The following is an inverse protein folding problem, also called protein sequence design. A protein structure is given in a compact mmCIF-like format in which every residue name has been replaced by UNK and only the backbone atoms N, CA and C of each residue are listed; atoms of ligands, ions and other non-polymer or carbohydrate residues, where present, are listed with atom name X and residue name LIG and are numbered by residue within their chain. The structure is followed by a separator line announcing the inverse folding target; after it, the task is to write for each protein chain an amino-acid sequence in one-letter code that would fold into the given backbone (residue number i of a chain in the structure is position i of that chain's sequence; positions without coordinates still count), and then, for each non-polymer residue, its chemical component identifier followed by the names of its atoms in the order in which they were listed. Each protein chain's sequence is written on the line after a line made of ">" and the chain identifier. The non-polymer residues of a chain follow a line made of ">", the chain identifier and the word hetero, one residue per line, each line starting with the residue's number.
data_IF_246385863802
#
_entry.id   IF_246385863802
#
_cell.length_a   1.000
_cell.length_b   1.000
_cell.length_c   1.000
_cell.angle_alpha   90.00
_cell.angle_beta   90.00
_cell.angle_gamma   90.00
#
_symmetry.space_group_name_H-M   'P 1'
#
loop_
_entity.id
_entity.type
_entity.pdbx_description
1 polymer ?
#
# COMPACT_ATOMS: atom_id res chain seq x y z
N UNK A 1 6.73 70.22 19.24
CA UNK A 1 5.34 70.31 20.31
C UNK A 1 4.39 69.62 19.02
N UNK A 2 3.28 68.55 20.15
CA UNK A 2 2.28 68.60 19.82
C UNK A 2 1.38 68.21 17.89
N UNK A 3 1.48 67.51 18.32
CA UNK A 3 0.05 66.74 16.99
C UNK A 3 -0.91 67.40 17.11
N UNK A 4 -1.70 67.00 16.13
CA UNK A 4 -2.87 66.00 15.89
C UNK A 4 -4.05 66.66 15.41
N UNK A 5 -4.78 65.86 14.37
CA UNK A 5 -6.22 65.53 13.24
C UNK A 5 -6.63 64.29 13.07
N UNK A 6 -6.98 63.32 13.25
CA UNK A 6 -7.70 62.22 13.97
C UNK A 6 -8.79 62.75 12.55
N UNK A 7 -9.55 60.91 12.12
CA UNK A 7 -10.41 60.50 11.98
C UNK A 7 -10.10 59.33 11.18
N UNK A 8 -10.78 57.74 11.57
CA UNK A 8 -11.65 57.08 12.55
C UNK A 8 -11.40 55.74 12.47
N UNK A 9 -11.27 55.20 13.82
CA UNK A 9 -11.54 53.85 14.24
C UNK A 9 -12.72 53.57 14.20
N UNK A 10 -13.47 52.37 12.96
CA UNK A 10 -14.33 51.13 13.34
C UNK A 10 -13.71 50.08 13.30
N UNK A 11 -13.11 49.82 14.91
CA UNK A 11 -12.77 48.06 15.24
C UNK A 11 -13.90 47.30 14.62
N UNK A 12 -12.34 46.34 14.08
CA UNK A 12 -13.30 45.17 13.90
C UNK A 12 -12.38 44.06 14.64
N UNK A 13 -12.97 43.42 15.00
CA UNK A 13 -11.81 42.65 15.90
C UNK A 13 -12.09 41.53 14.81
N UNK A 14 -10.76 40.58 15.49
CA UNK A 14 -10.56 39.14 14.55
C UNK A 14 -10.82 37.93 15.23
N UNK A 15 -12.11 37.71 14.93
CA UNK A 15 -12.54 36.41 14.93
C UNK A 15 -13.26 36.20 14.05
N UNK A 16 -12.75 36.28 12.62
CA UNK A 16 -13.38 35.18 11.81
C UNK A 16 -12.99 34.50 11.18
N UNK A 17 -13.11 33.22 12.84
CA UNK A 17 -13.23 31.57 11.26
C UNK A 17 -12.86 30.78 10.62
N UNK A 18 -10.88 30.68 11.57
CA UNK A 18 -10.37 29.74 11.49
C UNK A 18 -11.53 28.06 11.11
N UNK A 19 -12.55 28.08 10.41
CA UNK A 19 -13.16 26.72 10.17
C UNK A 19 -12.06 25.60 10.24
N UNK A 20 -12.01 24.91 11.25
CA UNK A 20 -11.03 23.48 10.96
C UNK A 20 -11.97 22.89 9.87
N UNK A 21 -11.27 22.22 8.99
CA UNK A 21 -12.11 21.30 8.07
C UNK A 21 -12.46 19.95 8.72
N UNK A 22 -14.11 20.65 8.46
CA UNK A 22 -14.73 19.15 9.07
C UNK A 22 -14.54 18.09 8.90
N UNK A 23 -13.82 17.23 9.35
CA UNK A 23 -13.41 15.47 9.64
C UNK A 23 -14.17 14.94 9.14
N UNK A 24 -13.87 14.88 7.15
CA UNK A 24 -14.96 13.98 6.81
C UNK A 24 -14.96 12.44 7.35
N UNK A 25 -15.94 11.76 8.44
CA UNK A 25 -15.62 10.72 8.99
C UNK A 25 -15.36 9.74 7.42
N UNK A 26 -14.43 8.88 8.13
CA UNK A 26 -14.11 8.06 7.51
C UNK A 26 -14.88 6.32 7.43
N UNK A 27 -14.92 6.30 5.96
CA UNK A 27 -15.56 4.74 5.66
C UNK A 27 -16.16 3.83 6.68
N UNK A 28 -14.89 3.48 7.18
CA UNK A 28 -14.70 2.27 8.13
C UNK A 28 -15.10 2.53 9.79
N UNK A 29 -15.23 3.67 10.08
CA UNK A 29 -15.71 4.35 11.61
C UNK A 29 -17.36 3.50 11.82
N UNK A 30 -17.97 3.97 10.82
CA UNK A 30 -19.52 3.04 10.62
C UNK A 30 -19.25 1.92 10.12
N UNK A 31 -18.18 1.45 10.20
CA UNK A 31 -18.44 -0.64 9.75
C UNK A 31 -19.75 -1.11 10.06
N UNK A 32 -20.24 -1.76 9.57
CA UNK A 32 -21.71 -2.79 10.28
C UNK A 32 -20.55 -4.20 11.06
N UNK A 33 -20.95 -4.21 12.12
CA UNK A 33 -20.20 -5.40 12.82
C UNK A 33 -20.86 -6.36 12.30
N UNK A 34 -19.85 -7.38 12.01
CA UNK A 34 -19.85 -8.74 10.95
C UNK A 34 -20.81 -9.29 12.18
N UNK A 35 -21.94 -9.93 11.76
CA UNK A 35 -22.47 -11.04 12.74
C UNK A 35 -21.76 -12.30 13.18
N UNK A 36 -21.83 -12.50 14.42
CA UNK A 36 -20.86 -13.38 14.90
C UNK A 36 -21.38 -15.40 14.35
N UNK A 37 -22.30 -15.80 13.95
CA UNK A 37 -22.02 -17.28 13.09
C UNK A 37 -21.02 -16.81 11.54
N UNK A 38 -20.01 -17.43 12.09
CA UNK A 38 -19.36 -17.98 10.67
C UNK A 38 -19.16 -19.88 10.83
N UNK A 39 -20.66 -19.84 9.64
CA UNK A 39 -20.93 -21.33 9.42
C UNK A 39 -19.92 -21.44 8.35
N UNK A 40 -19.64 -22.78 7.80
CA UNK A 40 -19.07 -23.31 6.68
C UNK A 40 -20.12 -22.88 5.28
N UNK A 41 -19.70 -22.35 4.09
CA UNK A 41 -20.57 -21.95 2.85
C UNK A 41 -20.05 -22.53 1.89
N UNK A 42 -20.54 -22.85 0.82
CA UNK A 42 -20.33 -23.47 -0.52
C UNK A 42 -19.84 -22.28 -1.22
N UNK A 43 -19.33 -22.98 -2.19
CA UNK A 43 -18.31 -21.87 -3.03
C UNK A 43 -19.79 -21.63 -4.12
N UNK A 44 -20.77 -22.07 -4.38
CA UNK A 44 -21.92 -21.49 -5.01
C UNK A 44 -22.75 -20.19 -4.18
N UNK A 45 -22.30 -20.43 -3.64
CA UNK A 45 -23.15 -19.27 -2.46
C UNK A 45 -22.24 -18.22 -2.36
N UNK A 46 -21.58 -18.43 -2.23
CA UNK A 46 -20.40 -17.13 -2.00
C UNK A 46 -20.23 -16.27 -3.56
N UNK A 47 -20.11 -17.22 -4.65
CA UNK A 47 -20.35 -16.64 -6.12
C UNK A 47 -21.99 -15.96 -6.01
N UNK A 48 -23.13 -16.52 -5.63
CA UNK A 48 -24.36 -15.49 -5.79
C UNK A 48 -24.21 -14.32 -4.59
N UNK A 49 -23.83 -14.62 -3.46
CA UNK A 49 -23.78 -13.46 -2.97
C UNK A 49 -22.88 -12.53 -3.18
N UNK A 50 -21.37 -12.41 -3.46
CA UNK A 50 -20.91 -11.37 -4.32
C UNK A 50 -21.63 -10.77 -5.39
N UNK A 51 -22.65 -11.49 -6.06
CA UNK A 51 -23.04 -11.15 -7.42
C UNK A 51 -23.89 -10.32 -6.54
N UNK A 52 -24.82 -10.38 -6.06
CA UNK A 52 -25.87 -9.85 -4.83
C UNK A 52 -25.55 -8.86 -4.71
N UNK A 53 -24.41 -8.54 -3.74
CA UNK A 53 -23.53 -7.67 -3.42
C UNK A 53 -23.11 -6.78 -4.65
N UNK A 54 -22.38 -7.23 -5.78
CA UNK A 54 -22.38 -5.84 -6.79
C UNK A 54 -23.19 -5.06 -7.05
N UNK A 55 -24.17 -5.84 -7.27
CA UNK A 55 -25.86 -5.48 -7.68
C UNK A 55 -26.25 -4.12 -6.50
N UNK A 56 -25.82 -4.57 -5.45
CA UNK A 56 -26.79 -3.65 -4.28
C UNK A 56 -25.27 -2.54 -4.57
N UNK A 57 -24.46 -2.37 -4.50
CA UNK A 57 -22.72 -1.63 -4.56
C UNK A 57 -23.26 -1.00 -5.80
N UNK A 58 -23.87 -1.33 -6.96
CA UNK A 58 -23.96 -0.15 -8.22
C UNK A 58 -25.28 0.41 -7.85
N UNK A 59 -26.59 0.01 -6.96
CA UNK A 59 -27.34 1.05 -7.00
C UNK A 59 -27.21 2.06 -6.30
N UNK A 60 -26.06 1.39 -5.02
CA UNK A 60 -25.88 2.79 -3.90
C UNK A 60 -25.35 3.76 -5.04
N UNK A 61 -23.93 3.47 -5.88
CA UNK A 61 -23.71 4.28 -6.80
C UNK A 61 -24.29 5.48 -7.44
N UNK A 62 -25.35 4.73 -8.57
CA UNK A 62 -26.02 5.15 -8.90
C UNK A 62 -27.27 6.29 -8.64
N UNK A 63 -27.32 6.07 -7.11
CA UNK A 63 -28.43 6.54 -6.31
C UNK A 63 -27.55 7.79 -6.02
N UNK A 64 -25.80 7.82 -5.59
CA UNK A 64 -25.16 8.53 -4.97
C UNK A 64 -24.92 9.63 -6.06
N UNK A 65 -24.61 9.29 -7.66
CA UNK A 65 -24.36 9.99 -9.02
C UNK A 65 -25.50 10.58 -9.60
N UNK A 66 -26.88 9.82 -9.38
CA UNK A 66 -28.08 10.62 -9.33
C UNK A 66 -28.45 11.98 -7.92
N UNK A 67 -28.24 11.49 -7.19
CA UNK A 67 -28.46 12.90 -6.34
C UNK A 67 -27.16 14.13 -6.28
N UNK A 68 -26.01 13.69 -6.70
CA UNK A 68 -24.72 14.70 -6.77
C UNK A 68 -24.97 15.56 -8.22
N UNK A 69 -26.04 15.51 -9.04
CA UNK A 69 -26.03 16.62 -10.08
C UNK A 69 -25.89 18.25 -10.13
N UNK A 70 -25.16 18.86 -9.18
CA UNK A 70 -24.75 19.85 -8.79
C UNK A 70 -23.58 20.25 -9.54
N UNK A 71 -23.79 21.85 -9.58
CA UNK A 71 -22.65 22.45 -10.64
C UNK A 71 -21.25 22.25 -9.71
N UNK A 72 -21.04 21.43 -8.87
CA UNK A 72 -19.96 20.69 -8.25
C UNK A 72 -19.19 19.93 -8.68
N UNK A 73 -20.54 18.95 -9.16
CA UNK A 73 -19.95 17.70 -10.45
C UNK A 73 -19.40 17.73 -11.82
N UNK A 74 -19.97 19.45 -11.88
CA UNK A 74 -19.61 19.72 -13.71
C UNK A 74 -18.11 20.22 -13.62
N UNK A 75 -17.84 21.24 -12.53
CA UNK A 75 -16.70 21.49 -12.64
C UNK A 75 -15.61 20.40 -12.64
N UNK A 76 -15.68 19.17 -11.86
CA UNK A 76 -15.16 18.25 -11.50
C UNK A 76 -15.13 17.35 -12.73
N UNK A 77 -16.04 17.24 -13.83
CA UNK A 77 -16.51 16.68 -14.88
C UNK A 77 -15.30 17.38 -15.98
N UNK A 78 -15.49 19.05 -15.76
CA UNK A 78 -14.98 19.37 -16.55
C UNK A 78 -13.08 19.28 -16.31
N UNK A 79 -12.84 19.51 -15.14
CA UNK A 79 -11.07 19.53 -14.94
C UNK A 79 -10.96 17.70 -15.50
N UNK A 80 -11.50 16.56 -15.13
CA UNK A 80 -11.06 15.22 -15.36
C UNK A 80 -10.93 15.31 -16.76
N UNK A 81 -11.88 15.93 -18.04
CA UNK A 81 -12.08 16.00 -19.31
C UNK A 81 -10.92 16.67 -19.63
N UNK A 82 -11.08 18.50 -19.55
CA UNK A 82 -10.29 19.21 -20.17
C UNK A 82 -8.87 19.82 -19.51
N UNK A 83 -8.83 19.69 -18.00
CA UNK A 83 -8.47 19.85 -17.24
C UNK A 83 -6.56 19.47 -17.77
N UNK A 84 -5.68 19.83 -17.01
CA UNK A 84 -4.00 19.46 -16.91
C UNK A 84 -3.61 17.95 -15.74
N UNK A 85 -2.65 17.37 -16.61
CA UNK A 85 -2.85 16.12 -14.95
C UNK A 85 -2.73 16.15 -14.26
N UNK A 86 -2.28 17.20 -13.64
CA UNK A 86 -2.43 17.88 -11.90
C UNK A 86 -3.57 18.27 -11.51
N UNK A 87 -4.42 18.68 -12.56
CA UNK A 87 -5.85 19.06 -12.06
C UNK A 87 -7.00 17.69 -12.27
N UNK A 88 -6.37 16.45 -13.12
CA UNK A 88 -6.80 15.45 -13.05
C UNK A 88 -6.73 14.46 -12.07
N UNK A 89 -5.46 14.36 -10.92
CA UNK A 89 -5.10 13.92 -10.37
C UNK A 89 -5.59 14.29 -9.12
N UNK A 90 -5.51 15.89 -8.88
CA UNK A 90 -6.43 16.64 -7.99
C UNK A 90 -7.77 16.19 -7.56
N UNK A 91 -8.50 16.17 -9.12
CA UNK A 91 -9.85 15.93 -9.15
C UNK A 91 -10.40 14.43 -8.48
N UNK A 92 -9.69 13.74 -8.95
CA UNK A 92 -9.64 12.29 -8.67
C UNK A 92 -9.80 12.29 -6.77
N UNK A 93 -8.70 12.87 -6.46
CA UNK A 93 -8.21 12.66 -4.94
C UNK A 93 -9.65 13.50 -4.34
N UNK A 94 -9.79 14.59 -4.51
CA UNK A 94 -11.10 14.82 -4.13
C UNK A 94 -12.63 13.93 -4.15
N UNK A 95 -12.91 13.69 -5.21
CA UNK A 95 -13.52 12.70 -5.58
C UNK A 95 -13.73 11.64 -4.43
N UNK A 96 -12.19 11.08 -4.80
CA UNK A 96 -12.24 9.71 -3.39
C UNK A 96 -12.22 9.97 -2.11
N UNK A 97 -11.58 10.81 -1.48
CA UNK A 97 -11.68 11.55 -0.24
C UNK A 97 -13.39 12.01 0.65
N UNK A 98 -14.35 12.59 -0.48
CA UNK A 98 -15.50 12.90 -0.41
C UNK A 98 -16.12 11.51 0.00
N UNK A 99 -16.28 10.20 -0.91
CA UNK A 99 -17.08 9.14 -0.48
C UNK A 99 -16.12 7.89 -1.34
N UNK A 100 -15.25 7.16 -0.70
CA UNK A 100 -14.33 5.77 -1.59
C UNK A 100 -15.27 5.11 -1.75
N UNK A 101 -16.53 4.85 -1.21
CA UNK A 101 -16.97 3.38 -1.45
C UNK A 101 -17.57 3.96 -2.86
N UNK A 102 -18.08 5.06 -3.21
CA UNK A 102 -19.03 5.55 -4.53
C UNK A 102 -18.09 5.55 -5.79
N UNK A 103 -16.55 5.61 -5.39
CA UNK A 103 -15.57 6.40 -6.61
C UNK A 103 -14.50 5.38 -6.54
N UNK A 104 -14.55 3.70 -6.54
CA UNK A 104 -13.96 2.85 -6.87
C UNK A 104 -13.33 3.21 -8.18
N UNK A 105 -13.99 3.47 -8.73
CA UNK A 105 -13.82 3.50 -10.35
C UNK A 105 -12.65 4.70 -10.74
N UNK A 106 -12.95 5.80 -9.96
CA UNK A 106 -11.81 7.29 -9.77
C UNK A 106 -10.70 6.52 -9.56
N UNK A 107 -10.65 5.94 -8.00
CA UNK A 107 -9.10 5.32 -7.57
C UNK A 107 -8.54 4.37 -8.97
N UNK A 108 -9.30 3.28 -9.47
CA UNK A 108 -9.17 2.49 -10.35
C UNK A 108 -8.11 3.29 -11.78
N UNK A 109 -9.05 4.38 -12.14
CA UNK A 109 -8.56 5.55 -12.84
C UNK A 109 -7.21 6.34 -12.38
N UNK A 110 -6.82 6.45 -10.85
CA UNK A 110 -6.01 7.35 -10.89
C UNK A 110 -4.72 6.02 -10.99
N UNK A 111 -4.88 4.74 -10.25
CA UNK A 111 -3.65 3.58 -10.31
C UNK A 111 -3.78 3.46 -12.02
N UNK A 112 -4.47 3.26 -13.03
CA UNK A 112 -3.88 3.70 -14.25
C UNK A 112 -3.31 4.48 -15.27
N UNK A 113 -2.77 4.82 -14.18
CA UNK A 113 -1.83 6.91 -14.32
C UNK A 113 -0.14 6.30 -13.83
N UNK A 114 -0.16 5.27 -12.92
CA UNK A 114 1.06 4.24 -12.71
C UNK A 114 1.48 3.71 -13.49
N UNK A 115 1.96 4.18 -14.32
CA UNK A 115 2.92 3.40 -15.69
C UNK A 115 4.11 3.86 -16.60
N UNK A 116 5.03 3.42 -16.36
CA UNK A 116 6.57 3.75 -16.56
C UNK A 116 6.80 4.40 -18.19
N UNK A 117 5.52 4.02 -18.61
CA UNK A 117 5.65 5.14 -20.08
C UNK A 117 5.42 6.58 -19.72
N UNK A 118 4.58 6.53 -18.63
CA UNK A 118 4.20 8.40 -18.77
C UNK A 118 4.67 8.92 -17.32
N UNK A 119 6.19 9.65 -17.64
CA UNK A 119 7.46 10.11 -16.41
C UNK A 119 6.29 10.71 -14.99
N UNK A 120 5.90 12.00 -15.47
CA UNK A 120 5.99 12.97 -14.70
C UNK A 120 4.65 12.94 -14.08
N UNK A 121 3.63 12.00 -14.68
CA UNK A 121 1.85 11.51 -14.33
C UNK A 121 2.12 10.86 -13.59
N UNK A 122 3.43 9.65 -13.47
CA UNK A 122 3.36 8.57 -12.57
C UNK A 122 3.67 8.55 -11.55
N UNK A 123 4.82 9.66 -11.56
CA UNK A 123 5.51 10.11 -9.98
C UNK A 123 4.35 10.66 -9.14
N UNK A 124 3.74 11.55 -9.54
CA UNK A 124 2.47 12.35 -9.29
C UNK A 124 1.51 11.77 -8.79
N UNK A 125 1.15 10.94 -9.71
CA UNK A 125 0.04 9.92 -9.12
C UNK A 125 0.31 9.32 -8.20
N UNK A 126 1.42 8.77 -8.10
CA UNK A 126 2.05 7.72 -7.28
C UNK A 126 2.18 8.19 -5.91
N UNK A 127 2.82 9.39 -5.62
CA UNK A 127 2.71 10.36 -4.36
C UNK A 127 1.13 10.56 -3.98
N UNK A 128 0.89 10.86 -4.92
CA UNK A 128 -0.68 11.06 -4.02
C UNK A 128 -1.59 9.68 -3.95
N UNK A 129 -1.04 8.58 -4.26
CA UNK A 129 -1.64 7.81 -4.15
C UNK A 129 -1.71 7.03 -2.84
N UNK A 130 -0.02 7.28 -2.40
CA UNK A 130 0.70 6.63 -0.89
C UNK A 130 0.14 7.49 -0.01
N UNK A 131 0.24 8.96 -0.25
CA UNK A 131 -0.96 9.56 0.68
C UNK A 131 -2.10 8.85 0.94
N UNK A 132 -2.95 9.18 0.00
CA UNK A 132 -4.36 8.58 -0.35
C UNK A 132 -4.71 7.34 0.54
N UNK A 133 -4.25 6.39 0.42
CA UNK A 133 -3.77 4.93 0.76
C UNK A 133 -3.77 5.34 2.26
N UNK A 134 -2.62 5.83 2.68
CA UNK A 134 -2.09 5.73 4.05
C UNK A 134 -3.95 6.72 5.09
N UNK A 135 -3.63 8.10 4.50
CA UNK A 135 -4.37 8.83 5.03
C UNK A 135 -6.21 8.85 5.14
N UNK A 136 -6.69 7.83 3.80
CA UNK A 136 -8.39 8.22 3.95
C UNK A 136 -8.80 6.70 3.57
N UNK A 137 -7.88 5.63 2.88
CA UNK A 137 -7.97 4.30 2.94
C UNK A 137 -8.07 3.45 3.26
N UNK A 138 -7.38 3.21 3.64
CA UNK A 138 -6.49 1.98 4.37
C UNK A 138 -7.06 1.91 6.33
N UNK A 139 -7.44 1.00 6.54
CA UNK A 139 -7.88 1.00 7.76
C UNK A 139 -6.46 0.87 8.45
N UNK A 140 -6.07 2.01 9.77
CA UNK A 140 -4.68 1.62 10.01
C UNK A 140 -4.32 0.60 10.91
N UNK A 141 -5.32 -0.37 11.54
CA UNK A 141 -5.15 -1.16 12.93
C UNK A 141 -5.10 -2.55 11.95
N UNK A 142 -5.73 -2.53 11.01
CA UNK A 142 -6.07 -4.18 10.09
C UNK A 142 -5.91 -4.54 8.92
N UNK A 143 -5.90 -5.54 8.04
CA UNK A 143 -5.78 -5.42 7.05
C UNK A 143 -7.32 -5.23 5.98
N UNK A 144 -7.36 -5.02 5.08
CA UNK A 144 -8.75 -5.79 4.19
C UNK A 144 -9.03 -6.83 4.72
N UNK A 145 -10.60 -7.25 4.93
CA UNK A 145 -10.61 -8.61 4.66
C UNK A 145 -11.47 -8.77 3.38
N UNK A 146 -10.91 -9.75 2.49
CA UNK A 146 -11.99 -10.67 1.35
C UNK A 146 -13.40 -11.20 1.49
N UNK A 147 -14.24 -11.09 0.71
CA UNK A 147 -15.40 -11.32 0.67
C UNK A 147 -15.77 -12.83 0.99
N UNK A 148 -14.48 -13.54 1.01
CA UNK A 148 -14.67 -15.00 0.97
C UNK A 148 -14.53 -15.25 2.66
N UNK A 149 -13.47 -13.97 3.07
CA UNK A 149 -13.27 -14.56 5.03
C UNK A 149 -14.33 -13.82 5.75
N UNK A 150 -15.92 -13.12 5.07
CA UNK A 150 -16.97 -12.82 5.51
C UNK A 150 -17.85 -13.87 6.43
N UNK A 151 -18.40 -13.79 7.12
CA UNK A 151 -19.72 -14.92 7.74
C UNK A 151 -20.76 -14.99 6.93
N UNK A 152 -20.73 -15.29 5.46
CA UNK A 152 -21.77 -15.50 4.50
C UNK A 152 -22.80 -16.07 4.99
N UNK A 153 -22.87 -16.99 5.80
CA UNK A 153 -23.76 -18.26 6.57
C UNK A 153 -25.17 -17.15 6.91
N UNK A 154 -24.76 -16.87 8.19
CA UNK A 154 -25.38 -15.53 8.86
C UNK A 154 -26.00 -14.54 8.19
N UNK A 155 -25.58 -13.93 6.37
CA UNK A 155 -26.56 -13.48 5.96
C UNK A 155 -28.12 -14.33 6.00
N UNK A 156 -27.95 -15.38 5.36
CA UNK A 156 -29.76 -16.82 5.32
C UNK A 156 -30.62 -16.54 6.29
N UNK A 157 -29.73 -16.48 7.79
CA UNK A 157 -30.75 -16.29 8.86
C UNK A 157 -30.97 -14.65 9.27
N UNK A 158 -30.58 -13.45 8.72
CA UNK A 158 -31.69 -12.39 8.28
C UNK A 158 -32.60 -12.37 7.26
N UNK A 159 -33.74 -12.25 7.88
CA UNK A 159 -35.25 -12.29 6.98
C UNK A 159 -35.46 -11.12 7.13
N UNK A 160 -36.33 -10.85 5.35
CA UNK A 160 -37.09 -9.62 4.66
C UNK A 160 -37.22 -8.44 5.07
N UNK A 161 -37.43 -8.55 6.40
CA UNK A 161 -37.85 -7.31 7.60
C UNK A 161 -36.54 -6.54 7.91
N UNK A 162 -34.94 -6.92 8.08
CA UNK A 162 -33.80 -6.34 8.40
C UNK A 162 -33.60 -6.01 7.05
N UNK A 163 -33.68 -6.11 5.57
CA UNK A 163 -33.29 -5.83 4.50
C UNK A 163 -32.38 -4.78 4.52
N UNK A 164 -32.88 -3.64 5.06
CA UNK A 164 -31.72 -2.61 5.12
C UNK A 164 -30.12 -3.07 5.50
N UNK A 165 -30.34 -3.53 6.54
CA UNK A 165 -29.08 -3.94 7.31
C UNK A 165 -28.19 -4.80 6.02
N UNK A 166 -28.74 -5.75 5.80
CA UNK A 166 -28.19 -7.11 4.48
C UNK A 166 -27.68 -6.73 3.99
N UNK A 167 -28.31 -5.28 3.23
CA UNK A 167 -27.72 -4.79 2.07
C UNK A 167 -26.90 -3.64 2.50
N UNK A 168 -26.69 -2.67 2.93
CA UNK A 168 -25.70 -2.13 4.08
C UNK A 168 -24.17 -2.92 3.98
N UNK A 169 -24.71 -4.13 5.01
CA UNK A 169 -23.19 -5.41 4.81
C UNK A 169 -22.70 -5.98 3.72
N UNK A 170 -23.83 -6.54 2.57
CA UNK A 170 -23.46 -6.56 1.55
C UNK A 170 -22.05 -5.62 0.47
N UNK A 171 -23.04 -4.62 0.73
CA UNK A 171 -22.17 -3.74 -0.28
C UNK A 171 -21.07 -3.00 0.56
N UNK A 172 -20.83 -2.93 2.07
CA UNK A 172 -19.58 -2.60 2.90
C UNK A 172 -18.96 -3.94 2.72
N UNK A 173 -18.82 -5.12 2.74
CA UNK A 173 -18.35 -6.26 2.10
C UNK A 173 -17.27 -6.13 0.87
N UNK A 174 -18.27 -5.76 0.30
CA UNK A 174 -18.03 -5.89 -1.65
C UNK A 174 -17.23 -4.66 -1.54
N UNK A 175 -17.24 -4.06 -0.91
CA UNK A 175 -16.31 -2.03 -1.57
C UNK A 175 -15.23 -2.86 -0.89
N UNK A 176 -15.10 -3.30 0.41
CA UNK A 176 -13.44 -3.71 1.14
C UNK A 176 -13.06 -4.94 0.18
N UNK A 177 -13.56 -5.95 -0.14
CA UNK A 177 -13.09 -6.89 -1.16
C UNK A 177 -12.25 -6.18 -2.45
N UNK A 178 -13.20 -5.12 -3.13
CA UNK A 178 -12.83 -4.25 -4.77
C UNK A 178 -11.71 -3.64 -4.03
N UNK A 179 -11.52 -3.02 -3.00
CA UNK A 179 -10.28 -1.89 -2.45
C UNK A 179 -9.20 -2.81 -2.23
N UNK A 180 -9.38 -4.16 -1.69
CA UNK A 180 -8.66 -5.26 -1.67
C UNK A 180 -7.85 -5.26 -2.80
N UNK A 181 -8.50 -5.62 -3.85
CA UNK A 181 -8.09 -6.47 -5.42
C UNK A 181 -7.38 -4.40 -5.89
N UNK A 182 -7.75 -3.44 -5.89
CA UNK A 182 -7.40 -1.97 -6.05
C UNK A 182 -5.72 -1.56 -5.30
N UNK A 183 -5.58 -2.13 -4.56
CA UNK A 183 -4.68 -1.75 -3.66
C UNK A 183 -3.58 -2.76 -4.25
N UNK A 184 -3.84 -4.13 -4.12
CA UNK A 184 -2.84 -5.09 -5.12
C UNK A 184 -2.32 -4.69 -6.28
N UNK A 185 -2.98 -4.24 -7.16
CA UNK A 185 -2.89 -3.55 -8.31
C UNK A 185 -1.96 -2.57 -8.41
N UNK A 186 -2.06 -1.43 -7.34
CA UNK A 186 -1.53 -0.52 -6.89
C UNK A 186 -0.18 -1.10 -6.12
N UNK A 187 0.30 -2.06 -5.80
CA UNK A 187 1.38 -2.85 -5.40
C UNK A 187 2.47 -3.18 -6.43
N UNK A 188 1.36 -4.15 -7.41
CA UNK A 188 1.80 -4.20 -8.24
C UNK A 188 2.64 -3.06 -9.79
N UNK A 189 2.04 -2.35 -9.41
CA UNK A 189 1.94 -1.10 -10.46
C UNK A 189 3.26 -0.90 -9.85
N UNK A 190 3.62 -0.07 -8.30
CA UNK A 190 4.87 -0.05 -7.71
C UNK A 190 6.07 -0.32 -8.59
N UNK A 191 5.67 -1.89 -8.32
CA UNK A 191 6.78 -2.93 -8.95
C UNK A 191 7.26 -2.81 -9.97
N UNK A 192 6.21 -2.67 -10.68
CA UNK A 192 6.56 -2.53 -11.80
C UNK A 192 7.80 -0.90 -12.36
N UNK A 193 7.28 -0.36 -11.78
CA UNK A 193 7.95 1.10 -12.01
C UNK A 193 9.51 0.78 -11.23
N UNK A 194 9.17 -0.01 -10.10
CA UNK A 194 11.00 -0.36 -9.43
C UNK A 194 11.45 -1.21 -10.71
N UNK A 195 11.56 -1.48 -11.78
CA UNK A 195 12.38 -1.98 -12.79
C UNK A 195 12.17 -1.33 -13.85
N UNK A 196 12.05 -0.33 -13.88
CA UNK A 196 12.26 1.07 -14.80
C UNK A 196 13.50 0.90 -15.11
N UNK A 197 14.17 1.36 -16.00
CA UNK A 197 15.43 2.27 -16.68
C UNK A 197 16.06 3.57 -16.09
N UNK A 198 14.73 4.00 -15.52
CA UNK A 198 15.00 5.51 -15.13
C UNK A 198 15.86 5.31 -13.34
N UNK A 199 16.52 5.41 -13.17
CA UNK A 199 17.03 5.89 -11.31
C UNK A 199 16.08 6.18 -11.04
N UNK A 200 15.80 7.37 -11.15
CA UNK A 200 14.91 8.15 -10.44
C UNK A 200 13.55 7.91 -9.89
N UNK A 201 13.10 6.91 -11.26
CA UNK A 201 11.26 6.38 -10.78
C UNK A 201 11.47 5.29 -10.18
N UNK A 202 13.16 4.87 -10.01
CA UNK A 202 13.34 3.29 -9.30
C UNK A 202 12.95 3.66 -7.72
N UNK A 203 14.04 5.09 -7.44
CA UNK A 203 14.08 5.57 -6.34
C UNK A 203 12.77 5.81 -5.51
N UNK A 204 11.83 6.45 -6.67
CA UNK A 204 10.93 6.64 -5.70
C UNK A 204 9.46 5.69 -5.84
N UNK A 205 9.72 4.84 -6.54
CA UNK A 205 8.74 3.25 -6.28
C UNK A 205 9.53 2.91 -4.94
N UNK A 206 10.55 2.67 -4.88
CA UNK A 206 11.31 2.35 -3.28
C UNK A 206 10.79 2.94 -2.28
N UNK A 207 10.90 4.19 -2.53
CA UNK A 207 10.09 5.15 -1.14
C UNK A 207 8.94 4.99 -1.03
N UNK A 208 8.16 4.52 -2.11
CA UNK A 208 6.50 4.62 -2.03
C UNK A 208 5.93 3.22 -1.17
N UNK A 209 6.66 2.29 -1.78
CA UNK A 209 6.53 0.59 -1.23
C UNK A 209 7.24 0.84 0.35
N UNK A 210 8.28 1.02 0.41
CA UNK A 210 8.59 1.79 2.29
C UNK A 210 7.95 2.15 2.97
N UNK A 211 7.14 3.28 2.83
CA UNK A 211 6.32 4.51 3.32
C UNK A 211 4.42 3.38 3.17
N UNK A 212 4.39 2.32 2.39
CA UNK A 212 2.90 1.92 2.57
C UNK A 212 3.45 0.50 3.29
N UNK A 213 4.22 0.21 3.63
CA UNK A 213 4.86 -1.25 4.04
C UNK A 213 4.93 -0.38 5.63
N UNK A 214 5.48 0.38 5.84
CA UNK A 214 6.01 0.99 7.32
C UNK A 214 4.43 1.59 7.85
N UNK A 215 3.47 2.12 6.83
CA UNK A 215 2.46 2.88 7.43
C UNK A 215 0.89 1.79 6.94
N UNK A 216 0.93 0.74 7.01
CA UNK A 216 0.11 -0.19 7.04
C UNK A 216 0.32 -1.58 6.53
N UNK A 217 -0.61 -2.70 7.66
CA UNK A 217 0.04 -3.90 7.36
C UNK A 217 -0.74 -4.71 6.04
N UNK A 218 -1.71 -3.84 5.79
CA UNK A 218 -1.63 -4.45 3.76
C UNK A 218 -0.58 -4.78 3.40
N UNK A 219 -1.27 -5.81 2.54
CA UNK A 219 0.14 -6.43 1.44
C UNK A 219 1.53 -6.70 2.18
N UNK A 220 1.77 -6.22 3.20
CA UNK A 220 3.18 -6.26 4.24
C UNK A 220 3.85 -7.11 3.45
N UNK A 221 3.92 -8.74 3.03
CA UNK A 221 4.84 -9.69 2.45
C UNK A 221 4.85 -9.16 1.51
N UNK A 222 4.28 -8.65 0.24
CA UNK A 222 4.83 -8.29 -1.09
C UNK A 222 5.49 -7.45 -0.81
N UNK A 223 5.21 -6.25 -0.49
CA UNK A 223 5.79 -5.13 -0.17
C UNK A 223 7.31 -5.18 0.28
N UNK A 224 7.06 -6.12 1.85
CA UNK A 224 8.62 -6.39 1.53
C UNK A 224 9.22 -6.57 0.64
N UNK A 225 8.64 -7.79 0.34
CA UNK A 225 9.32 -8.82 -0.55
C UNK A 225 10.21 -7.84 -1.88
N UNK A 226 9.43 -7.03 -2.56
CA UNK A 226 8.96 -6.03 -3.51
C UNK A 226 10.55 -5.00 -2.95
N UNK A 227 10.49 -5.20 -2.15
CA UNK A 227 11.67 -4.12 -1.49
C UNK A 227 12.99 -4.77 -1.55
N UNK A 228 12.81 -6.13 -0.54
CA UNK A 228 14.13 -6.78 -0.57
C UNK A 228 14.35 -7.46 -1.92
N UNK A 229 14.07 -7.41 -2.89
CA UNK A 229 14.84 -7.84 -4.38
C UNK A 229 14.97 -6.53 -4.83
N UNK A 230 15.02 -5.33 -4.67
CA UNK A 230 15.66 -4.57 -4.78
C UNK A 230 17.12 -4.37 -4.52
N UNK A 231 17.22 -5.28 -3.52
CA UNK A 231 19.23 -5.35 -3.21
C UNK A 231 19.63 -5.95 -4.38
N UNK A 232 19.20 -6.44 -5.30
CA UNK A 232 20.13 -6.88 -6.08
C UNK A 232 19.88 -5.86 -7.61
N UNK A 233 19.82 -4.46 -7.56
CA UNK A 233 19.23 -3.43 -8.11
C UNK A 233 21.08 -3.47 -9.03
N UNK A 234 21.21 -3.15 -10.70
CA UNK A 234 22.00 -2.98 -11.31
C UNK A 234 22.90 -1.80 -10.71
N UNK A 235 21.93 -0.46 -10.13
CA UNK A 235 22.15 1.07 -9.72
C UNK A 235 22.32 0.47 -7.95
N UNK A 236 24.04 1.36 -7.47
CA UNK A 236 24.34 1.19 -6.45
C UNK A 236 23.71 1.74 -5.53
N UNK A 237 23.35 3.16 -5.84
CA UNK A 237 22.28 4.11 -5.67
C UNK A 237 20.87 3.42 -4.94
N UNK A 238 20.17 2.60 -5.95
CA UNK A 238 18.95 1.95 -5.42
C UNK A 238 19.24 0.95 -4.71
N UNK A 239 20.36 -0.26 -4.77
CA UNK A 239 20.71 -0.72 -3.25
C UNK A 239 21.00 -0.35 -2.13
N UNK A 240 21.63 0.47 -1.98
CA UNK A 240 21.79 1.43 -0.99
C UNK A 240 20.53 1.88 -0.07
N UNK A 241 19.86 2.72 -0.90
CA UNK A 241 18.30 3.51 -0.48
C UNK A 241 17.48 2.38 0.05
N UNK A 242 17.50 0.76 -0.39
CA UNK A 242 16.91 -0.58 -0.05
C UNK A 242 17.37 -0.62 1.41
N UNK A 243 18.57 -0.90 1.31
CA UNK A 243 19.22 -0.57 2.75
C UNK A 243 18.75 0.16 3.97
N UNK A 244 18.77 1.41 3.31
CA UNK A 244 18.71 2.80 4.52
C UNK A 244 17.12 2.56 4.91
N UNK A 245 15.97 2.08 3.62
CA UNK A 245 14.53 2.13 3.93
C UNK A 245 14.55 0.66 4.60
N UNK A 246 15.04 -0.09 5.04
CA UNK A 246 15.03 -1.68 5.65
C UNK A 246 15.45 -1.20 7.24
N UNK A 247 16.22 -0.44 7.34
CA UNK A 247 16.66 0.21 8.60
C UNK A 247 16.09 1.19 9.20
N UNK A 248 15.25 1.60 8.42
CA UNK A 248 14.30 2.87 8.99
C UNK A 248 13.08 2.00 9.21
N UNK A 249 12.85 0.81 8.58
CA UNK A 249 11.69 -0.13 8.76
C UNK A 249 11.47 -0.75 9.99
N UNK A 250 13.35 -1.31 10.66
CA UNK A 250 13.44 -2.17 11.65
C UNK A 250 13.44 -1.02 12.84
N UNK A 251 13.84 0.09 12.62
CA UNK A 251 13.86 1.51 13.64
C UNK A 251 12.76 1.80 14.08
N UNK A 252 11.49 1.90 12.85
CA UNK A 252 10.03 2.06 13.66
C UNK A 252 9.25 1.05 14.03
N UNK A 253 9.48 -0.31 13.77
CA UNK A 253 9.20 -1.48 13.82
C UNK A 253 9.78 -3.01 13.97
N UNK A 254 10.22 -2.83 15.13
CA UNK A 254 11.19 -3.81 15.99
C UNK A 254 10.98 -5.04 15.66
N UNK A 255 9.48 -5.19 16.10
CA UNK A 255 8.59 -6.35 15.90
C UNK A 255 8.81 -7.26 14.38
N UNK A 256 9.04 -6.43 13.23
CA UNK A 256 9.62 -7.22 11.94
C UNK A 256 10.78 -7.50 11.55
N UNK A 257 11.71 -7.80 12.94
CA UNK A 257 13.01 -8.27 12.85
C UNK A 257 13.06 -9.39 12.23
N UNK A 258 12.77 -10.65 12.60
CA UNK A 258 12.55 -12.14 12.35
C UNK A 258 11.84 -11.64 10.39
N UNK A 259 10.69 -11.08 10.70
CA UNK A 259 9.92 -11.08 9.09
C UNK A 259 11.12 -10.84 7.92
N UNK A 260 11.40 -9.67 8.33
CA UNK A 260 12.92 -9.32 7.53
C UNK A 260 14.08 -10.09 7.36
N UNK A 261 14.34 -10.10 8.42
CA UNK A 261 15.35 -11.53 7.96
C UNK A 261 14.54 -12.72 7.49
N UNK A 262 14.00 -13.24 7.68
CA UNK A 262 13.64 -14.81 6.59
C UNK A 262 13.46 -14.09 5.55
N UNK A 263 13.14 -12.71 5.15
CA UNK A 263 12.91 -12.65 3.46
C UNK A 263 14.49 -12.22 3.00
N UNK A 264 14.85 -11.48 4.20
CA UNK A 264 16.28 -11.70 3.46
C UNK A 264 17.55 -12.82 3.14
N UNK A 265 17.33 -13.97 4.45
CA UNK A 265 17.42 -15.14 4.19
C UNK A 265 17.15 -15.99 3.04
N UNK A 266 15.83 -16.06 2.20
CA UNK A 266 15.19 -16.32 0.99
C UNK A 266 16.01 -15.79 0.04
N UNK A 267 15.87 -14.25 0.00
CA UNK A 267 16.95 -13.78 -1.10
C UNK A 267 18.55 -14.19 -1.45
N UNK A 268 18.80 -14.27 -0.19
CA UNK A 268 20.32 -14.33 0.06
C UNK A 268 20.69 -15.50 -0.63
N UNK A 269 20.22 -16.81 -0.69
CA UNK A 269 20.26 -18.20 -1.04
C UNK A 269 19.35 -18.85 -2.36
N UNK A 270 18.72 -17.78 -2.87
CA UNK A 270 18.31 -17.97 -4.37
C UNK A 270 19.31 -18.65 -5.27
N UNK A 271 18.54 -18.95 -6.00
CA UNK A 271 19.82 -19.92 -7.34
C UNK A 271 19.75 -18.33 -7.92
N UNK A 272 21.18 -18.64 -8.90
CA UNK A 272 21.14 -17.68 -10.00
C UNK A 272 21.11 -15.42 -9.32
N UNK A 273 21.60 -15.44 -8.12
CA UNK A 273 21.32 -14.37 -7.12
C UNK A 273 23.12 -13.59 -7.73
N UNK A 274 23.18 -12.75 -7.88
CA UNK A 274 24.73 -12.04 -8.23
C UNK A 274 25.36 -11.99 -6.86
N UNK A 275 26.95 -12.21 -6.84
CA UNK A 275 27.73 -11.86 -5.79
C UNK A 275 27.56 -10.40 -5.06
N UNK A 276 27.51 -8.97 -5.70
CA UNK A 276 27.06 -8.15 -5.35
C UNK A 276 25.67 -7.83 -4.80
N UNK A 277 24.38 -8.58 -5.20
CA UNK A 277 23.28 -8.40 -4.17
C UNK A 277 23.48 -9.58 -3.27
N UNK A 278 24.11 -10.58 -3.15
CA UNK A 278 25.10 -11.22 -1.78
C UNK A 278 25.39 -10.46 -1.11
N UNK A 279 26.50 -9.46 -1.61
CA UNK A 279 27.11 -8.35 -0.69
C UNK A 279 26.15 -7.04 -0.21
N UNK A 280 25.29 -6.83 -0.64
CA UNK A 280 24.10 -5.95 0.08
C UNK A 280 23.16 -6.70 0.85
N UNK A 281 23.12 -8.25 0.47
CA UNK A 281 22.40 -8.62 2.15
C UNK A 281 23.32 -8.49 3.04
N UNK A 282 24.59 -8.95 3.13
CA UNK A 282 25.02 -9.27 3.98
C UNK A 282 25.29 -7.71 5.11
N UNK A 283 25.60 -6.83 3.78
CA UNK A 283 25.48 -5.17 4.98
C UNK A 283 24.60 -5.06 5.48
N UNK A 284 23.19 -5.50 4.79
CA UNK A 284 21.81 -5.12 5.57
C UNK A 284 22.28 -6.17 6.69
N UNK A 285 22.60 -7.43 7.17
CA UNK A 285 22.42 -8.04 8.11
C UNK A 285 23.70 -7.66 9.07
N UNK A 286 24.13 -6.96 8.71
CA UNK A 286 25.31 -6.60 9.47
C UNK A 286 25.06 -5.24 10.57
N UNK A 287 24.00 -4.81 10.05
CA UNK A 287 23.36 -3.65 10.60
C UNK A 287 22.57 -3.68 11.53
N UNK A 288 21.79 -4.95 11.95
CA UNK A 288 20.99 -5.47 12.73
C UNK A 288 21.46 -4.63 14.16
N UNK A 289 20.28 -3.99 14.77
CA UNK A 289 20.54 -3.93 16.49
C UNK A 289 19.50 -4.83 16.69
N UNK A 290 20.94 -5.47 17.56
CA UNK A 290 20.06 -6.62 18.54
C UNK A 290 20.28 -6.46 20.17
N UNK A 291 18.74 -6.13 20.68
CA UNK A 291 18.32 -6.27 22.59
C UNK A 291 18.66 -7.71 22.90
N UNK A 292 18.73 -8.05 24.30
CA UNK A 292 18.62 -9.36 24.96
C UNK A 292 17.10 -9.58 24.69
N UNK A 293 16.00 -9.18 24.11
CA UNK A 293 14.57 -9.19 24.05
C UNK A 293 14.81 -10.57 22.61
N UNK A 294 15.52 -9.81 22.19
CA UNK A 294 15.74 -10.28 20.56
C UNK A 294 16.87 -11.73 20.04
N UNK A 295 17.13 -12.57 21.09
CA UNK A 295 17.96 -13.89 21.22
C UNK A 295 17.30 -14.84 20.29
N UNK A 296 16.22 -14.87 20.09
CA UNK A 296 16.17 -15.63 18.68
C UNK A 296 16.63 -14.98 17.20
N UNK A 297 16.76 -13.86 17.30
CA UNK A 297 16.53 -13.04 15.76
C UNK A 297 18.48 -13.28 15.68
N UNK A 298 18.94 -13.31 16.91
CA UNK A 298 20.61 -13.07 16.83
C UNK A 298 21.15 -14.24 16.44
N UNK A 299 20.18 -15.57 17.17
CA UNK A 299 20.58 -16.65 16.80
C UNK A 299 20.09 -17.16 15.50
N UNK A 300 19.52 -16.64 14.99
CA UNK A 300 18.86 -16.90 13.67
C UNK A 300 20.11 -16.00 12.39
N UNK A 301 20.26 -15.26 13.23
CA UNK A 301 21.35 -14.05 12.42
C UNK A 301 22.85 -15.33 11.87
N UNK A 302 23.38 -15.56 13.17
CA UNK A 302 24.17 -16.69 13.41
C UNK A 302 24.52 -17.78 12.35
N UNK A 303 23.05 -18.53 12.44
CA UNK A 303 22.43 -19.79 11.39
C UNK A 303 22.39 -19.19 10.10
N UNK A 304 22.24 -18.11 9.35
CA UNK A 304 22.34 -17.48 8.37
C UNK A 304 23.68 -17.01 8.01
N UNK A 305 24.51 -16.75 8.60
CA UNK A 305 26.06 -16.65 8.74
C UNK A 305 26.90 -17.83 7.84
N UNK A 306 26.49 -18.56 9.09
CA UNK A 306 27.28 -20.30 8.69
C UNK A 306 26.67 -20.77 7.91
N UNK A 307 25.25 -21.04 7.35
CA UNK A 307 25.03 -21.41 6.18
C UNK A 307 25.28 -20.63 4.87
N UNK A 308 25.43 -19.20 4.63
CA UNK A 308 25.97 -18.62 3.82
C UNK A 308 27.66 -18.82 3.39
N UNK A 309 28.50 -18.85 4.96
CA UNK A 309 29.45 -19.22 4.62
C UNK A 309 29.91 -20.75 4.27
N UNK A 310 28.83 -21.65 4.96
CA UNK A 310 29.53 -23.19 4.44
C UNK A 310 28.84 -23.09 2.89
N UNK A 311 27.84 -22.78 2.15
CA UNK A 311 27.65 -22.77 0.37
C UNK A 311 28.50 -21.95 -0.35
N UNK A 312 29.30 -20.99 -0.06
CA UNK A 312 30.59 -19.93 -0.04
C UNK A 312 31.92 -21.20 -0.16
N UNK A 313 32.24 -22.07 0.38
CA UNK A 313 33.32 -22.74 0.71
C UNK A 313 32.67 -24.04 -0.12
N UNK A 314 31.82 -24.43 -0.07
CA UNK A 314 31.26 -25.46 -0.97
C UNK A 314 31.37 -25.22 -2.52
N UNK A 315 31.43 -23.98 -2.90
CA UNK A 315 31.31 -23.63 -4.33
C UNK A 315 32.73 -23.03 -4.19
N UNK A 316 33.87 -23.03 -3.58
CA UNK A 316 35.09 -22.51 -3.96
C UNK A 316 35.72 -24.24 -4.17
N UNK A 317 35.55 -24.86 -3.11
CA UNK A 317 35.91 -26.28 -3.36
C UNK A 317 35.75 -27.46 -4.60
N UNK A 318 34.46 -26.95 -4.93
CA UNK A 318 34.07 -27.37 -6.36
C UNK A 318 34.78 -26.89 -7.48
N UNK A 319 34.83 -25.55 -7.53
CA UNK A 319 36.34 -24.81 -8.54
C UNK A 319 36.95 -25.43 -8.62
N UNK A 320 38.20 -25.58 -7.02
CA UNK A 320 39.10 -25.86 -7.13
C UNK A 320 39.52 -27.43 -7.59
N UNK A 321 38.22 -28.46 -7.26
CA UNK A 321 38.68 -29.77 -8.01
C UNK A 321 38.24 -30.00 -9.58
N UNK A 322 37.20 -29.02 -10.00
CA UNK A 322 37.17 -29.07 -11.25
C UNK A 322 38.66 -29.00 -11.85
N UNK A 323 39.39 -27.99 -11.52
CA UNK A 323 40.33 -27.17 -11.91
C UNK A 323 41.34 -28.17 -12.15
N UNK A 324 41.61 -28.81 -10.74
CA UNK A 324 42.42 -30.23 -10.66
C UNK A 324 42.13 -31.24 -11.49
N UNK A 325 40.90 -31.47 -11.53
CA UNK A 325 40.44 -32.87 -13.08
C UNK A 325 40.79 -32.50 -14.23
N UNK A 326 41.15 -31.12 -14.22
CA UNK A 326 40.86 -30.70 -15.83
C UNK A 326 42.22 -30.03 -16.12
N UNK A 327 43.03 -29.99 -15.14
CA UNK A 327 44.54 -29.83 -15.47
C UNK A 327 45.56 -31.29 -15.26
N UNK A 328 44.60 -32.11 -15.15
CA UNK A 328 45.44 -33.27 -15.61
C UNK A 328 45.11 -33.64 -17.20
N UNK A 329 45.66 -33.09 -17.82
CA UNK A 329 45.45 -33.75 -20.10
C UNK A 329 46.52 -32.29 -20.78
#
# INVERSE_FOLDING_TARGET
>A
MKAKGRKNHKDISPSEIEAEPESTKKWYEDAPKDPKNAGQHTEQILIELKEEARKCHTAEVNNYNSKKQNANTQWMKSMLSKGTISDKIAAHTLLIQENPMCNLETLRNLIGLVKVSKKKECIAAMGTLVELFLSDILIPTRKLKPFHQRPLSALKEMSSEVSGKRRKLLVYWYFEDQLKEIYTSFVIALNSVGHDTVESNKDKAVTSMYKLLTGNPEQEKNLLSHIVNKLGDPSQKIASKVIYCLQQLLYKHPNMQKVVLNEIEKFLFRANISKRAQYYSLCFLSQYHLSHETSEVAKKLIEVYFAFFKSCVKTHWRIFSFYETNMVF
#
